data_IF_309234189057
#
_entry.id   IF_309234189057
#
_cell.length_a   1.000
_cell.length_b   1.000
_cell.length_c   1.000
_cell.angle_alpha   90.00
_cell.angle_beta   90.00
_cell.angle_gamma   90.00
#
_symmetry.space_group_name_H-M   'P 1'
#
loop_
_entity.id
_entity.type
_entity.pdbx_description
1 polymer ?
#
# COMPACT_ATOMS: atom_id res chain seq x y z
N UNK A 1 8.70 -19.31 -0.81
CA UNK A 1 7.76 -19.20 -2.38
C UNK A 1 6.64 -17.31 -2.15
N UNK A 2 6.80 -16.83 -3.25
CA UNK A 2 6.02 -15.37 -3.23
C UNK A 2 4.91 -16.08 -3.41
N UNK A 3 3.95 -15.13 -2.80
CA UNK A 3 2.07 -15.55 -3.52
C UNK A 3 1.98 -14.54 -3.93
N UNK A 4 1.46 -14.82 -5.53
CA UNK A 4 0.70 -14.58 -6.11
C UNK A 4 -0.50 -14.02 -6.08
N UNK A 5 -0.49 -13.12 -6.80
CA UNK A 5 -2.22 -12.20 -6.71
C UNK A 5 -2.74 -12.80 -8.14
N UNK A 6 -4.16 -12.97 -7.76
CA UNK A 6 -5.06 -13.44 -8.94
C UNK A 6 -4.88 -12.18 -10.22
N UNK A 7 -4.12 -11.29 -10.34
CA UNK A 7 -4.13 -10.30 -11.36
C UNK A 7 -2.46 -10.38 -11.90
N UNK A 8 -1.78 -11.53 -11.25
CA UNK A 8 -0.30 -11.64 -11.46
C UNK A 8 -0.09 -12.08 -13.51
N UNK A 9 0.91 -11.74 -13.48
CA UNK A 9 1.34 -12.03 -14.76
C UNK A 9 2.63 -13.30 -15.06
N UNK A 10 2.80 -13.95 -16.33
CA UNK A 10 3.90 -14.93 -16.26
C UNK A 10 5.01 -14.17 -16.15
N UNK A 11 6.42 -14.71 -16.17
CA UNK A 11 7.67 -14.04 -15.51
C UNK A 11 8.32 -13.98 -17.53
N UNK A 12 7.94 -14.20 -18.36
CA UNK A 12 8.00 -14.20 -20.14
C UNK A 12 7.04 -13.03 -20.53
N UNK A 13 6.16 -12.80 -19.77
CA UNK A 13 5.08 -11.54 -20.83
C UNK A 13 5.56 -10.33 -19.78
N UNK A 14 6.57 -10.62 -18.42
CA UNK A 14 7.04 -9.54 -17.37
C UNK A 14 8.72 -9.17 -18.68
N UNK A 15 9.52 -10.02 -19.44
CA UNK A 15 10.41 -9.96 -20.11
C UNK A 15 10.04 -8.80 -21.00
N UNK A 16 9.05 -8.16 -21.85
CA UNK A 16 8.67 -7.93 -22.65
C UNK A 16 8.23 -5.98 -22.18
N UNK A 17 7.98 -6.41 -20.84
CA UNK A 17 7.66 -4.93 -20.52
C UNK A 17 8.79 -4.67 -20.15
N UNK A 18 9.83 -5.10 -19.42
CA UNK A 18 11.48 -4.79 -18.56
C UNK A 18 11.74 -3.63 -18.79
N UNK A 19 12.39 -3.83 -19.91
CA UNK A 19 13.26 -2.34 -20.94
C UNK A 19 12.64 -1.32 -20.49
N UNK A 20 10.55 -1.21 -20.82
CA UNK A 20 10.25 -0.06 -20.69
C UNK A 20 10.74 0.52 -19.30
N UNK A 21 10.43 -0.34 -18.50
CA UNK A 21 11.01 0.16 -16.58
C UNK A 21 12.06 0.42 -16.47
N UNK A 22 13.03 -0.27 -17.01
CA UNK A 22 14.35 0.20 -16.78
C UNK A 22 14.90 1.50 -17.81
N UNK A 23 14.08 2.11 -18.61
CA UNK A 23 14.59 2.94 -19.09
C UNK A 23 14.01 4.32 -18.67
N UNK A 24 13.18 4.36 -17.85
CA UNK A 24 12.34 5.30 -16.76
C UNK A 24 13.39 5.88 -15.28
N UNK A 25 14.41 5.02 -15.17
CA UNK A 25 15.25 4.85 -14.28
C UNK A 25 16.23 6.42 -14.16
N UNK A 26 16.44 7.07 -13.01
CA UNK A 26 17.48 8.14 -12.98
C UNK A 26 18.30 7.33 -11.50
N UNK A 27 19.76 7.31 -12.33
CA UNK A 27 21.05 6.93 -11.55
C UNK A 27 21.33 6.77 -10.18
N UNK A 28 20.43 7.34 -9.42
CA UNK A 28 21.03 8.11 -8.07
C UNK A 28 20.83 6.88 -6.70
N UNK A 29 20.28 5.91 -7.26
CA UNK A 29 20.25 4.54 -6.10
C UNK A 29 20.24 3.50 -7.23
N UNK A 30 20.86 2.39 -6.06
CA UNK A 30 20.85 0.78 -6.70
C UNK A 30 19.20 0.22 -6.13
N UNK A 31 18.59 -0.92 -6.99
CA UNK A 31 17.42 -1.37 -7.38
C UNK A 31 17.44 -2.91 -5.63
N UNK A 32 16.53 -2.47 -4.45
CA UNK A 32 16.60 -3.38 -3.85
C UNK A 32 16.31 -4.66 -4.06
N UNK A 33 14.81 -4.43 -4.80
CA UNK A 33 13.77 -4.89 -5.52
C UNK A 33 13.48 -5.37 -6.82
N UNK A 34 12.55 -6.67 -6.68
CA UNK A 34 12.24 -7.22 -8.18
C UNK A 34 11.13 -6.16 -8.65
N UNK A 35 11.74 -5.70 -9.99
CA UNK A 35 10.76 -5.24 -10.78
C UNK A 35 9.29 -5.86 -11.24
N UNK A 36 9.36 -6.96 -11.33
CA UNK A 36 8.61 -8.35 -11.73
C UNK A 36 7.15 -8.38 -10.64
N UNK A 37 7.62 -8.01 -9.21
CA UNK A 37 7.25 -8.34 -8.02
C UNK A 37 6.50 -6.82 -8.06
N UNK A 38 6.80 -5.73 -8.17
CA UNK A 38 6.70 -4.39 -8.26
C UNK A 38 5.79 -3.92 -9.26
N UNK A 39 5.80 -4.98 -10.40
CA UNK A 39 4.92 -4.39 -11.69
C UNK A 39 3.49 -5.14 -11.25
N UNK A 40 3.48 -6.74 -10.98
CA UNK A 40 2.64 -7.37 -10.55
C UNK A 40 1.80 -6.66 -9.38
N UNK A 41 2.59 -5.96 -8.19
CA UNK A 41 1.39 -5.37 -7.26
C UNK A 41 1.09 -3.64 -8.06
N UNK A 42 1.82 -3.21 -8.88
CA UNK A 42 0.55 -2.08 -9.58
C UNK A 42 -0.46 -2.74 -10.14
N UNK A 43 -0.08 -3.97 -11.19
CA UNK A 43 -1.19 -4.45 -11.62
C UNK A 43 -2.12 -4.87 -10.85
N UNK A 44 -2.01 -5.45 -9.13
CA UNK A 44 -3.09 -5.75 -8.95
C UNK A 44 -3.85 -4.42 -8.16
N UNK A 45 -3.04 -3.08 -8.29
CA UNK A 45 -3.87 -1.24 -7.66
C UNK A 45 -4.62 -1.53 -9.12
N UNK A 46 -4.11 -1.65 -9.82
CA UNK A 46 -5.10 -0.96 -11.19
C UNK A 46 -6.02 -1.66 -11.62
N UNK A 47 -6.34 -3.12 -11.74
CA UNK A 47 -6.84 -4.08 -11.91
C UNK A 47 -8.55 -4.11 -10.78
N UNK A 48 -8.01 -4.42 -9.27
CA UNK A 48 -8.95 -4.44 -8.42
C UNK A 48 -8.89 -3.24 -7.38
N UNK A 49 -8.14 -2.28 -7.81
CA UNK A 49 -8.62 -1.04 -6.91
C UNK A 49 -8.41 -1.29 -5.23
N UNK A 50 -7.41 -1.97 -4.65
CA UNK A 50 -6.94 -2.76 -3.58
C UNK A 50 -8.09 -3.41 -3.18
N UNK A 51 -9.02 -4.20 -3.72
CA UNK A 51 -9.59 -5.10 -3.15
C UNK A 51 -9.25 -6.00 -2.21
N UNK A 52 -9.82 -6.38 -0.98
CA UNK A 52 -8.53 -7.01 0.18
C UNK A 52 -9.42 -9.05 -0.12
N UNK A 53 -9.81 -8.99 -1.19
CA UNK A 53 -10.69 -10.52 -1.18
C UNK A 53 -9.51 -10.72 -2.56
N UNK A 54 -8.37 -10.01 -2.98
CA UNK A 54 -7.59 -10.25 -3.74
C UNK A 54 -6.33 -10.14 -3.71
N UNK A 55 -6.38 -10.08 -2.20
CA UNK A 55 -4.96 -10.09 -1.57
C UNK A 55 -4.44 -11.36 -1.42
N UNK A 56 -3.11 -11.92 -1.55
CA UNK A 56 -2.25 -13.04 -0.65
C UNK A 56 -2.98 -13.81 -0.19
N UNK A 57 -3.26 -14.96 0.22
CA UNK A 57 -4.12 -15.55 1.50
C UNK A 57 -3.16 -15.60 2.91
N UNK A 58 -2.03 -15.12 3.03
CA UNK A 58 -1.18 -14.95 4.05
C UNK A 58 -0.88 -13.67 4.32
N UNK A 59 -1.64 -12.31 4.79
CA UNK A 59 -1.41 -11.12 5.26
C UNK A 59 -1.39 -11.32 6.72
N UNK A 60 0.03 -11.17 7.58
CA UNK A 60 -0.16 -11.52 8.75
C UNK A 60 -0.16 -10.59 9.64
N UNK A 61 -0.15 -8.88 8.93
CA UNK A 61 -0.25 -8.44 10.68
C UNK A 61 -1.15 -7.51 9.47
N UNK A 62 -2.03 -6.34 10.47
CA UNK A 62 -2.72 -5.25 10.08
C UNK A 62 -2.39 -4.04 10.64
N UNK A 63 -1.55 -3.17 10.28
CA UNK A 63 -1.58 -2.44 11.48
C UNK A 63 -2.27 -0.60 11.61
N UNK A 64 -3.00 -0.35 12.31
CA UNK A 64 -3.98 0.43 12.33
C UNK A 64 -3.73 1.55 13.25
N UNK A 65 -4.02 2.97 13.12
CA UNK A 65 -4.65 3.66 13.96
C UNK A 65 -5.50 3.98 14.71
N UNK A 66 -4.99 4.61 16.21
CA UNK A 66 -5.53 4.46 17.40
C UNK A 66 -7.13 4.70 17.30
N UNK A 67 -7.58 5.37 16.26
CA UNK A 67 -8.96 5.89 15.33
C UNK A 67 -10.00 4.20 15.46
N UNK A 68 -9.31 3.45 14.30
CA UNK A 68 -9.70 2.09 14.31
C UNK A 68 -9.63 1.39 15.53
N UNK A 69 -10.40 1.58 16.27
CA UNK A 69 -10.79 0.64 17.76
C UNK A 69 -11.82 -0.13 17.63
N UNK A 70 -11.69 -1.19 17.91
CA UNK A 70 -13.06 -2.21 18.25
C UNK A 70 -12.91 -3.78 17.65
N UNK A 71 -14.02 -3.91 18.08
CA UNK A 71 -14.07 -5.77 17.66
C UNK A 71 -14.69 -6.25 16.54
N UNK A 72 -15.59 -4.97 16.09
CA UNK A 72 -16.21 -5.21 14.74
C UNK A 72 -15.52 -4.62 13.23
N UNK A 73 -14.05 -3.58 13.36
CA UNK A 73 -13.26 -3.26 12.72
C UNK A 73 -12.28 -4.87 12.50
N UNK A 74 -11.93 -5.12 13.82
CA UNK A 74 -10.74 -6.20 13.48
C UNK A 74 -11.53 -7.52 12.81
N UNK A 75 -12.58 -7.69 12.99
CA UNK A 75 -13.62 -9.12 12.33
C UNK A 75 -14.25 -8.42 11.22
N UNK A 76 -14.34 -7.46 10.49
CA UNK A 76 -14.10 -6.88 9.43
C UNK A 76 -12.79 -7.39 8.51
N UNK A 77 -12.06 -7.02 8.91
CA UNK A 77 -10.40 -7.51 8.92
C UNK A 77 -10.52 -8.83 8.53
N UNK A 78 -10.80 -9.46 9.65
CA UNK A 78 -10.41 -11.19 9.46
C UNK A 78 -11.69 -11.90 8.70
N UNK A 79 -12.58 -11.17 8.47
CA UNK A 79 -13.41 -11.74 7.18
C UNK A 79 -13.23 -11.52 6.08
N UNK A 80 -12.63 -10.25 5.62
CA UNK A 80 -11.68 -9.84 4.11
C UNK A 80 -10.49 -10.95 3.91
N UNK A 81 -9.83 -10.71 4.91
CA UNK A 81 -8.14 -11.29 4.24
C UNK A 81 -8.53 -12.63 5.35
N UNK A 82 -8.86 -13.24 5.64
CA UNK A 82 -9.08 -14.53 6.66
C UNK A 82 -8.31 -14.64 7.96
N UNK A 83 -8.98 -15.80 8.97
CA UNK A 83 -9.53 -15.62 10.19
C UNK A 83 -7.51 -15.74 10.97
N UNK A 84 -6.40 -15.57 10.04
CA UNK A 84 -5.19 -15.83 10.42
C UNK A 84 -4.67 -14.45 10.67
N UNK A 85 -5.58 -13.31 10.12
CA UNK A 85 -4.93 -11.94 10.49
C UNK A 85 -4.43 -11.20 11.88
N UNK A 86 -3.51 -10.90 12.66
CA UNK A 86 -3.39 -9.87 13.23
C UNK A 86 -3.77 -8.49 13.18
N UNK A 87 -4.48 -7.74 13.58
CA UNK A 87 -5.31 -6.02 13.76
C UNK A 87 -4.09 -5.59 14.71
N UNK A 88 -2.80 -5.03 14.64
CA UNK A 88 -1.92 -4.90 15.65
C UNK A 88 -2.54 -3.13 15.56
N UNK A 89 -3.20 -2.27 16.89
CA UNK A 89 -3.50 -1.14 16.99
C UNK A 89 -2.32 -0.70 17.56
N UNK A 90 -1.42 0.61 16.95
CA UNK A 90 -1.04 1.61 17.57
C UNK A 90 -1.75 2.31 18.80
N UNK A 91 -1.87 2.25 19.49
CA UNK A 91 -2.20 3.16 20.68
C UNK A 91 -1.39 3.49 21.70
N UNK A 92 -1.46 4.81 21.87
CA UNK A 92 -0.45 5.58 22.93
C UNK A 92 -1.18 5.35 24.24
N UNK A 93 0.46 4.80 25.40
CA UNK A 93 -0.66 4.42 26.70
C UNK A 93 -0.42 5.61 27.34
N UNK A 94 0.49 6.76 27.38
CA UNK A 94 0.23 7.84 28.34
C UNK A 94 0.20 9.10 27.51
N UNK A 95 -1.41 10.25 27.80
CA UNK A 95 -0.95 11.30 26.52
C UNK A 95 0.25 11.65 27.20
N UNK A 96 1.01 12.17 28.35
CA UNK A 96 1.76 13.15 28.86
C UNK A 96 3.60 12.79 29.31
N UNK A 97 3.54 11.69 28.52
CA UNK A 97 4.88 11.00 28.25
C UNK A 97 5.30 10.56 26.56
N UNK A 98 6.53 10.66 25.99
CA UNK A 98 6.80 10.49 24.65
C UNK A 98 7.24 9.09 25.03
N UNK A 99 6.78 8.24 24.00
CA UNK A 99 7.11 6.89 23.63
C UNK A 99 6.94 6.60 22.43
N UNK A 100 8.25 6.18 21.89
CA UNK A 100 8.27 6.15 20.23
C UNK A 100 7.90 4.57 20.44
N UNK A 101 6.44 4.83 19.12
CA UNK A 101 5.71 3.98 18.96
C UNK A 101 6.12 3.31 17.55
N UNK A 102 6.50 1.88 17.63
CA UNK A 102 7.15 1.58 16.64
C UNK A 102 6.18 1.59 15.19
N UNK A 103 6.83 1.89 13.89
CA UNK A 103 6.03 1.51 12.94
C UNK A 103 5.87 2.69 12.82
N UNK A 104 4.94 3.71 13.28
CA UNK A 104 3.53 4.79 13.10
C UNK A 104 4.39 5.31 12.17
N UNK A 105 5.43 5.74 12.13
CA UNK A 105 5.92 6.81 11.12
C UNK A 105 5.94 6.07 10.03
N UNK A 106 5.61 5.26 9.38
CA UNK A 106 5.35 4.23 7.84
C UNK A 106 3.89 5.03 7.50
N UNK A 107 3.09 5.50 8.58
CA UNK A 107 1.93 5.58 8.04
C UNK A 107 1.79 7.06 8.15
N UNK A 108 2.27 7.87 8.85
CA UNK A 108 2.34 9.26 9.04
C UNK A 108 3.27 9.61 8.10
N UNK A 109 4.21 8.93 7.42
CA UNK A 109 5.02 9.58 6.22
C UNK A 109 4.33 9.33 4.81
N UNK A 110 3.73 7.87 4.80
CA UNK A 110 2.63 8.07 3.71
C UNK A 110 1.77 9.24 3.64
N UNK A 111 0.85 9.78 4.87
CA UNK A 111 -0.12 10.71 4.90
C UNK A 111 0.54 11.96 4.34
N UNK A 112 2.14 12.18 4.64
CA UNK A 112 2.88 13.83 4.76
C UNK A 112 3.63 13.33 2.96
N UNK A 113 3.69 12.05 2.45
CA UNK A 113 3.67 12.34 0.76
C UNK A 113 2.37 12.68 0.06
N UNK A 114 1.26 12.38 0.67
CA UNK A 114 0.00 12.52 -0.03
C UNK A 114 -0.57 14.22 -0.23
N UNK A 115 -0.12 14.64 1.63
CA UNK A 115 -0.31 16.13 1.13
C UNK A 115 0.80 16.91 0.45
N UNK A 116 1.91 16.18 -0.25
CA UNK A 116 2.86 17.16 -1.02
C UNK A 116 1.87 16.52 -2.74
N UNK A 117 1.09 16.32 -2.70
CA UNK A 117 -0.07 16.00 -3.83
C UNK A 117 -0.90 17.32 -3.83
N UNK A 118 -0.94 17.92 -4.45
CA UNK A 118 -2.06 19.70 -4.24
C UNK A 118 -3.84 19.10 -4.57
N UNK A 119 -3.85 18.24 -5.47
CA UNK A 119 -5.17 17.81 -5.91
C UNK A 119 -5.70 16.62 -4.28
N UNK A 120 -4.82 16.18 -3.62
CA UNK A 120 -5.11 15.66 -2.68
C UNK A 120 -5.43 16.48 -1.40
N UNK A 121 -4.52 17.49 -0.97
CA UNK A 121 -4.75 18.51 0.22
C UNK A 121 -6.09 18.96 0.98
N UNK A 122 -6.89 19.10 0.02
CA UNK A 122 -8.34 19.07 0.68
C UNK A 122 -8.56 18.16 -0.48
N UNK A 123 -9.54 17.41 0.76
CA UNK A 123 -10.78 16.23 -0.11
C UNK A 123 -11.74 17.41 -0.86
N UNK A 124 -11.73 17.73 -1.88
CA UNK A 124 -12.56 18.48 -2.86
C UNK A 124 -13.33 17.77 -3.70
N UNK A 125 -12.69 16.31 -3.75
CA UNK A 125 -13.35 15.26 -4.78
C UNK A 125 -15.18 15.32 -4.14
N UNK A 126 -15.91 15.29 -5.29
CA UNK A 126 -17.17 15.04 -4.91
C UNK A 126 -17.37 13.87 -4.85
N UNK A 127 -16.52 13.10 -4.94
CA UNK A 127 -17.16 11.27 -5.45
C UNK A 127 -15.74 10.72 -4.73
N UNK A 128 -16.20 9.73 -3.94
CA UNK A 128 -15.14 9.02 -2.77
C UNK A 128 -14.25 7.98 -4.10
N UNK A 129 -14.73 7.71 -4.87
CA UNK A 129 -13.91 6.85 -5.75
C UNK A 129 -12.82 8.12 -6.92
N UNK A 130 -13.27 9.09 -6.89
CA UNK A 130 -12.32 9.77 -7.61
C UNK A 130 -10.64 10.12 -6.78
N UNK A 131 -11.12 10.27 -5.46
CA UNK A 131 -10.69 10.63 -4.41
C UNK A 131 -9.62 9.37 -4.15
N UNK A 132 -9.79 7.85 -4.50
CA UNK A 132 -9.00 6.55 -4.28
C UNK A 132 -8.18 6.46 -5.53
N UNK A 133 -8.79 7.19 -6.77
CA UNK A 133 -8.00 6.73 -7.99
C UNK A 133 -6.76 8.12 -7.75
N UNK A 134 -6.80 9.15 -7.19
CA UNK A 134 -5.69 10.01 -7.42
C UNK A 134 -4.80 9.62 -5.94
N UNK A 135 -5.19 8.64 -4.82
CA UNK A 135 -4.41 8.51 -3.56
C UNK A 135 -3.72 7.13 -4.62
N UNK A 136 -3.86 5.67 -5.22
CA UNK A 136 -3.39 4.94 -6.06
C UNK A 136 -2.17 5.85 -7.18
N UNK A 137 -2.76 6.96 -7.90
CA UNK A 137 -1.94 7.57 -8.30
C UNK A 137 -0.77 8.12 -7.64
N UNK A 138 -1.11 8.47 -6.54
CA UNK A 138 0.14 9.58 -5.72
C UNK A 138 0.88 8.55 -5.70
N UNK A 139 0.75 7.46 -5.36
CA UNK A 139 1.56 6.11 -4.77
C UNK A 139 2.37 5.47 -5.41
N UNK A 140 2.06 5.29 -6.84
CA UNK A 140 2.07 4.92 -7.76
C UNK A 140 3.35 5.97 -8.72
N UNK A 141 2.51 7.01 -8.62
CA UNK A 141 3.98 7.97 -9.17
C UNK A 141 5.36 8.40 -8.04
N UNK A 142 4.98 7.57 -6.74
CA UNK A 142 5.98 7.65 -5.77
C UNK A 142 6.59 6.78 -5.88
N UNK A 143 5.93 5.37 -6.37
CA UNK A 143 6.67 4.16 -6.39
C UNK A 143 7.74 4.38 -7.98
N UNK A 144 7.29 4.92 -8.97
CA UNK A 144 8.03 4.90 -10.38
C UNK A 144 9.27 5.59 -9.74
N UNK A 145 9.14 6.97 -9.38
CA UNK A 145 10.31 7.66 -9.05
C UNK A 145 11.53 6.78 -7.90
N UNK A 146 11.40 5.72 -7.41
CA UNK A 146 12.16 4.97 -6.74
C UNK A 146 12.78 4.03 -7.29
N UNK A 147 12.21 3.53 -7.93
CA UNK A 147 12.65 2.07 -9.35
C UNK A 147 13.59 3.04 -10.14
#
# INVERSE_FOLDING_TARGET
>A
MRKSYPSDISREQFEIIRPLLQSARRKTCPRRVDLNEVFCAVLYLLRSGCQGRMLPERVQSVLCDSGYRGQPFAQGVREILGQGVTVQIAKRREPHAFEVMPKRWIVERSFAWLEKNRRLWKNCERLLNTSLQFIHLAFLARLLKRL
#
